data_IF_306828326564
#
_entry.id   IF_306828326564
#
_cell.length_a   1.000
_cell.length_b   1.000
_cell.length_c   1.000
_cell.angle_alpha   90.00
_cell.angle_beta   90.00
_cell.angle_gamma   90.00
#
_symmetry.space_group_name_H-M   'P 1'
#
loop_
_entity.id
_entity.type
_entity.pdbx_description
1 polymer ?
#
# COMPACT_ATOMS: atom_id res chain seq x y z
N UNK A 1 -27.06 -52.15 18.81
CA UNK A 1 -26.14 -52.47 17.57
C UNK A 1 -26.17 -50.22 16.97
N UNK A 2 -27.23 -49.87 17.60
CA UNK A 2 -27.79 -47.80 17.43
C UNK A 2 -26.40 -47.27 18.30
N UNK A 3 -26.29 -47.81 18.95
CA UNK A 3 -25.20 -46.48 19.59
C UNK A 3 -23.38 -46.38 19.19
N UNK A 4 -23.44 -48.04 17.94
CA UNK A 4 -22.22 -47.84 17.49
C UNK A 4 -22.18 -47.18 16.40
N UNK A 5 -23.39 -47.10 15.29
CA UNK A 5 -24.00 -46.67 14.42
C UNK A 5 -23.85 -44.84 15.04
N UNK A 6 -24.22 -44.21 15.95
CA UNK A 6 -24.11 -42.81 16.14
C UNK A 6 -22.97 -42.41 16.50
N UNK A 7 -21.78 -43.58 16.65
CA UNK A 7 -20.33 -42.89 17.59
C UNK A 7 -19.38 -42.92 15.71
N UNK A 8 -19.67 -43.50 14.57
CA UNK A 8 -18.99 -43.21 13.32
C UNK A 8 -20.10 -42.19 12.43
N UNK A 9 -21.33 -41.73 12.79
CA UNK A 9 -21.70 -40.83 11.89
C UNK A 9 -21.17 -39.19 12.92
N UNK A 10 -20.91 -39.32 14.35
CA UNK A 10 -20.31 -37.90 15.06
C UNK A 10 -18.81 -38.05 14.52
N UNK A 11 -17.93 -38.92 14.28
CA UNK A 11 -16.85 -39.25 13.77
C UNK A 11 -16.71 -38.15 12.17
N UNK A 12 -17.59 -38.84 11.46
CA UNK A 12 -17.41 -38.18 10.29
C UNK A 12 -18.28 -36.65 10.47
N UNK A 13 -18.44 -36.41 10.96
CA UNK A 13 -18.94 -34.97 10.79
C UNK A 13 -18.29 -33.76 11.78
N UNK A 14 -16.84 -34.24 12.65
CA UNK A 14 -15.80 -33.90 12.75
C UNK A 14 -14.72 -33.83 11.86
N UNK A 15 -14.96 -34.90 10.76
CA UNK A 15 -14.31 -34.66 9.60
C UNK A 15 -14.10 -33.82 8.37
N UNK A 16 -15.06 -33.35 8.80
CA UNK A 16 -15.10 -32.20 7.39
C UNK A 16 -14.28 -30.83 7.58
N UNK A 17 -13.62 -31.00 6.48
CA UNK A 17 -12.02 -29.89 5.86
C UNK A 17 -12.36 -28.38 6.56
N UNK A 18 -11.62 -27.92 7.28
CA UNK A 18 -12.04 -26.77 7.57
C UNK A 18 -12.22 -26.00 6.32
N UNK A 19 -13.50 -25.43 6.51
CA UNK A 19 -13.87 -24.55 5.10
C UNK A 19 -13.00 -23.69 5.05
N UNK A 20 -11.88 -23.33 3.99
CA UNK A 20 -11.19 -22.34 3.38
C UNK A 20 -11.98 -21.67 3.04
N UNK A 21 -12.19 -20.65 3.42
CA UNK A 21 -12.62 -19.43 3.65
C UNK A 21 -12.86 -19.04 1.84
N UNK A 22 -13.68 -18.60 1.26
CA UNK A 22 -14.07 -18.11 -0.15
C UNK A 22 -13.45 -16.47 0.21
N UNK A 23 -12.42 -16.48 -0.74
CA UNK A 23 -11.05 -15.68 -0.57
C UNK A 23 -12.63 -14.17 -0.86
N UNK A 24 -13.22 -13.99 -1.55
CA UNK A 24 -14.04 -13.56 -2.31
C UNK A 24 -14.96 -12.64 -0.81
N UNK A 25 -15.42 -14.03 0.23
CA UNK A 25 -16.29 -13.33 1.65
C UNK A 25 -14.82 -12.72 2.82
N UNK A 26 -13.73 -13.00 2.28
CA UNK A 26 -12.37 -12.97 3.36
C UNK A 26 -12.19 -11.54 3.35
N UNK A 27 -12.44 -11.16 1.69
CA UNK A 27 -11.73 -9.35 1.14
C UNK A 27 -12.90 -8.73 1.49
N UNK A 28 -14.47 -9.08 1.42
CA UNK A 28 -15.65 -8.42 1.15
C UNK A 28 -15.52 -7.75 3.18
N UNK A 29 -15.46 -8.69 3.85
CA UNK A 29 -15.62 -9.02 5.15
C UNK A 29 -14.28 -7.47 5.78
N UNK A 30 -13.32 -7.95 5.35
CA UNK A 30 -12.13 -6.72 5.64
C UNK A 30 -11.86 -5.41 5.25
N UNK A 31 -12.77 -5.29 3.77
CA UNK A 31 -13.38 -4.08 3.39
C UNK A 31 -14.51 -3.48 4.27
N UNK A 32 -15.17 -4.17 4.53
CA UNK A 32 -16.21 -3.89 5.22
C UNK A 32 -15.86 -3.35 6.86
N UNK A 33 -15.27 -4.79 7.30
CA UNK A 33 -14.94 -3.97 8.75
C UNK A 33 -13.79 -2.57 8.99
N UNK A 34 -13.26 -2.42 7.65
CA UNK A 34 -12.08 -1.35 7.66
C UNK A 34 -12.86 -0.04 7.60
N UNK A 35 -14.08 -0.09 6.36
CA UNK A 35 -15.04 0.89 6.18
C UNK A 35 -14.46 1.38 4.50
N UNK A 36 -14.15 0.59 3.97
CA UNK A 36 -13.30 1.01 2.70
C UNK A 36 -14.59 0.23 1.46
N UNK A 37 -15.70 -0.62 1.73
CA UNK A 37 -16.86 -0.77 1.07
C UNK A 37 -17.65 0.44 -0.27
N UNK A 38 -17.19 1.45 0.42
CA UNK A 38 -17.83 2.48 -0.76
C UNK A 38 -16.58 3.49 -0.67
N UNK A 39 -15.43 3.55 0.27
CA UNK A 39 -14.66 4.36 -0.34
C UNK A 39 -13.83 4.53 -1.75
N UNK A 40 -14.07 5.80 -2.12
CA UNK A 40 -13.98 5.91 -3.39
C UNK A 40 -12.33 7.02 -3.63
N UNK A 41 -11.93 7.78 -2.87
CA UNK A 41 -11.20 8.79 -3.17
C UNK A 41 -10.69 9.18 -1.39
N UNK A 42 -9.59 9.26 -1.36
CA UNK A 42 -8.65 9.55 -0.22
C UNK A 42 -8.09 10.67 -0.60
N UNK A 43 -7.91 11.66 -0.20
CA UNK A 43 -7.04 13.45 -0.17
C UNK A 43 -6.45 13.44 0.84
N UNK A 44 -4.94 14.39 1.10
CA UNK A 44 -4.02 14.60 2.08
C UNK A 44 -3.47 14.97 1.83
N UNK A 45 -2.97 16.73 2.44
CA UNK A 45 -1.92 17.05 2.19
C UNK A 45 -1.31 17.48 3.57
N UNK A 46 -0.01 18.26 3.71
CA UNK A 46 0.82 18.58 4.35
C UNK A 46 2.40 18.92 3.59
N UNK A 47 3.55 18.47 4.47
CA UNK A 47 4.46 19.26 4.46
C UNK A 47 5.71 18.43 4.77
N UNK A 48 7.08 17.92 4.46
CA UNK A 48 7.92 17.45 4.46
C UNK A 48 8.81 17.14 3.83
N UNK A 49 9.80 16.14 3.47
CA UNK A 49 10.69 15.78 2.98
C UNK A 49 10.39 14.70 1.99
N UNK A 50 11.13 14.91 0.61
CA UNK A 50 11.13 13.54 -0.55
C UNK A 50 13.03 13.39 -0.63
N UNK A 51 12.91 12.10 -0.44
CA UNK A 51 14.42 11.56 -0.64
C UNK A 51 14.49 11.12 -1.66
N UNK A 52 15.55 11.17 -2.51
CA UNK A 52 15.44 10.59 -3.71
C UNK A 52 16.85 9.91 -4.37
N UNK A 53 17.72 9.96 -3.41
CA UNK A 53 19.11 9.02 -3.43
C UNK A 53 19.63 8.51 -2.13
N UNK A 54 18.33 7.08 -1.78
CA UNK A 54 19.21 6.71 -0.60
C UNK A 54 20.59 6.30 -0.86
N UNK A 55 21.38 6.22 -0.07
CA UNK A 55 22.72 6.08 0.50
C UNK A 55 24.12 6.97 0.22
N UNK A 56 23.05 8.22 -0.32
CA UNK A 56 24.34 9.52 -1.14
C UNK A 56 24.42 10.39 0.49
N UNK A 57 24.68 10.42 1.48
CA UNK A 57 24.49 11.31 2.74
C UNK A 57 26.18 11.80 2.55
N UNK A 58 26.34 12.94 2.80
CA UNK A 58 27.88 13.60 2.51
C UNK A 58 28.74 12.88 4.12
N UNK A 59 28.12 12.49 5.36
CA UNK A 59 28.53 12.17 6.45
C UNK A 59 27.35 11.19 7.19
N UNK A 60 27.82 10.75 8.60
CA UNK A 60 26.65 9.80 8.93
C UNK A 60 25.87 10.70 9.56
N UNK A 61 26.09 12.17 9.86
CA UNK A 61 25.47 13.13 10.37
C UNK A 61 24.84 14.35 9.62
N UNK A 62 25.16 14.53 8.15
CA UNK A 62 25.02 15.20 7.43
C UNK A 62 23.93 14.95 6.76
N UNK A 63 23.13 13.88 6.64
CA UNK A 63 21.76 13.52 6.29
C UNK A 63 21.64 13.00 4.62
N UNK A 64 20.74 12.96 3.96
CA UNK A 64 20.52 12.11 2.81
C UNK A 64 20.11 12.93 1.50
N UNK A 65 20.44 13.02 0.29
CA UNK A 65 20.18 13.87 -0.65
C UNK A 65 18.48 14.29 -0.45
N UNK A 66 17.46 15.15 -0.06
CA UNK A 66 15.96 15.35 0.05
C UNK A 66 16.03 16.87 -0.81
N UNK A 67 14.74 16.74 -0.92
CA UNK A 67 13.79 17.99 -1.39
C UNK A 67 12.66 18.47 0.08
N UNK A 68 12.91 19.69 -0.32
CA UNK A 68 11.91 20.17 0.86
C UNK A 68 10.51 20.32 0.28
N UNK A 69 9.19 19.71 0.75
CA UNK A 69 7.87 19.84 0.38
C UNK A 69 7.05 20.91 1.16
N UNK A 70 7.21 22.13 1.28
CA UNK A 70 6.53 23.08 1.35
C UNK A 70 5.22 22.95 1.35
N UNK A 71 4.58 22.65 0.32
CA UNK A 71 3.42 22.19 0.54
C UNK A 71 2.96 20.79 -0.31
N UNK A 72 2.48 19.80 -0.21
CA UNK A 72 1.94 18.85 -0.48
C UNK A 72 0.18 18.49 -0.27
N UNK A 73 -0.29 17.95 -1.77
CA UNK A 73 -1.41 17.17 -1.95
C UNK A 73 -1.27 16.03 -2.74
N UNK A 74 -1.91 14.93 -1.85
CA UNK A 74 -2.62 13.69 -2.69
C UNK A 74 -3.37 13.59 -3.04
N UNK A 75 -4.44 13.70 -4.13
CA UNK A 75 -5.92 13.18 -4.37
C UNK A 75 -5.70 11.60 -5.01
N UNK A 76 -6.28 10.98 -4.42
CA UNK A 76 -6.14 9.12 -4.99
C UNK A 76 -7.93 8.91 -5.30
N UNK A 77 -8.23 8.81 -6.72
CA UNK A 77 -9.61 8.23 -6.78
C UNK A 77 -9.32 6.49 -7.35
N UNK A 78 -9.35 5.78 -6.70
CA UNK A 78 -9.43 4.41 -6.17
C UNK A 78 -9.96 3.21 -7.61
N UNK A 79 -10.47 4.39 -8.85
CA UNK A 79 -11.37 3.75 -9.90
C UNK A 79 -11.23 4.71 -11.21
N UNK A 80 -10.53 6.05 -10.97
CA UNK A 80 -10.16 6.56 -11.90
C UNK A 80 -8.81 7.31 -12.19
N UNK A 81 -7.89 7.56 -11.47
CA UNK A 81 -6.73 7.81 -11.04
C UNK A 81 -6.55 8.81 -10.02
N UNK A 82 -5.18 9.42 -9.73
CA UNK A 82 -4.72 9.66 -8.90
C UNK A 82 -3.75 10.88 -9.57
N UNK A 83 -3.80 12.47 -8.27
CA UNK A 83 -2.71 13.41 -8.78
C UNK A 83 -2.55 13.59 -7.58
N UNK A 84 -1.51 14.28 -7.62
CA UNK A 84 -0.49 15.13 -6.99
C UNK A 84 0.18 16.48 -7.13
N UNK A 85 0.31 17.59 -6.26
CA UNK A 85 0.65 18.76 -6.48
C UNK A 85 1.46 18.72 -5.05
N UNK A 86 3.22 19.77 -5.58
CA UNK A 86 3.84 19.84 -4.28
C UNK A 86 4.80 21.17 -4.65
N UNK A 87 4.71 22.15 -3.61
CA UNK A 87 5.99 23.64 -3.36
C UNK A 87 7.38 22.64 -3.10
N UNK A 88 7.70 22.37 -3.96
CA UNK A 88 8.84 21.62 -3.99
C UNK A 88 10.18 22.74 -4.26
N UNK A 89 11.58 21.95 -3.58
CA UNK A 89 12.77 23.22 -3.03
C UNK A 89 13.81 21.93 -2.69
N UNK A 90 14.94 22.55 -3.21
CA UNK A 90 16.42 22.34 -3.10
C UNK A 90 17.54 22.98 -2.62
N UNK A 91 17.43 23.84 -1.51
CA UNK A 91 18.10 25.28 -1.37
C UNK A 91 19.47 24.59 -0.60
N UNK A 92 20.69 25.28 -1.14
CA UNK A 92 21.78 25.29 -0.59
C UNK A 92 21.68 25.65 1.28
N UNK A 93 22.54 24.44 2.21
CA UNK A 93 22.40 24.77 3.54
C UNK A 93 23.39 26.01 3.63
N UNK A 94 22.54 27.43 4.16
CA UNK A 94 22.86 28.53 4.71
C UNK A 94 24.50 28.79 5.10
N UNK A 95 24.35 27.71 6.14
CA UNK A 95 25.63 27.33 6.94
C UNK A 95 26.64 27.03 6.73
N UNK A 96 26.51 26.31 5.41
CA UNK A 96 28.28 25.56 4.93
C UNK A 96 28.26 25.88 3.20
N UNK A 97 26.89 26.27 2.42
CA UNK A 97 26.87 26.63 1.55
C UNK A 97 26.94 25.51 0.54
N UNK A 98 26.50 24.22 1.09
CA UNK A 98 26.24 23.40 0.38
C UNK A 98 25.11 22.66 0.38
N UNK A 99 24.92 21.35 -0.37
CA UNK A 99 23.75 20.09 0.02
C UNK A 99 23.70 19.30 0.40
N UNK A 100 22.60 19.50 0.99
CA UNK A 100 22.49 18.05 2.04
C UNK A 100 22.55 16.31 1.28
N UNK A 101 23.62 16.02 1.55
CA UNK A 101 23.44 14.66 0.28
C UNK A 101 24.54 14.92 -0.67
N UNK A 102 24.99 13.80 -1.53
CA UNK A 102 25.74 14.44 -3.02
C UNK A 102 25.63 13.80 -3.95
N UNK A 103 24.47 13.28 -4.29
CA UNK A 103 23.73 12.23 -5.29
C UNK A 103 24.07 12.57 -6.64
N UNK A 104 24.55 14.03 -7.04
CA UNK A 104 24.67 14.58 -8.39
C UNK A 104 23.64 15.35 -8.69
N UNK A 105 22.54 15.42 -7.91
CA UNK A 105 21.28 16.46 -7.46
C UNK A 105 21.87 17.81 -7.49
N UNK A 106 21.21 19.05 -8.23
CA UNK A 106 21.59 20.41 -8.04
C UNK A 106 20.47 20.75 -6.95
N UNK A 107 21.16 22.29 -6.75
CA UNK A 107 19.86 22.78 -5.82
C UNK A 107 18.65 23.39 -6.88
N UNK A 108 17.83 23.49 -6.55
CA UNK A 108 16.83 23.93 -6.66
C UNK A 108 15.90 25.07 -6.26
N UNK A 109 15.27 26.38 -6.74
CA UNK A 109 14.86 27.21 -6.31
C UNK A 109 12.98 26.38 -5.96
N UNK A 110 12.06 27.29 -5.00
CA UNK A 110 10.95 26.85 -4.76
C UNK A 110 9.93 26.71 -6.56
N UNK A 111 9.04 25.49 -6.89
CA UNK A 111 8.74 25.19 -8.02
C UNK A 111 7.43 24.34 -7.76
N UNK A 112 6.88 24.69 -8.33
CA UNK A 112 5.24 23.60 -8.30
C UNK A 112 5.73 22.73 -9.14
N UNK A 113 5.58 21.16 -8.32
CA UNK A 113 5.65 20.28 -8.96
C UNK A 113 4.09 19.41 -9.29
N UNK A 114 3.40 18.91 -10.27
CA UNK A 114 2.14 18.64 -10.63
C UNK A 114 2.73 17.02 -11.42
N UNK A 115 2.03 16.18 -10.77
CA UNK A 115 2.27 14.45 -10.78
C UNK A 115 0.73 13.85 -11.20
N UNK A 116 0.65 12.78 -12.16
CA UNK A 116 -0.71 12.76 -12.50
C UNK A 116 -0.53 10.85 -12.64
N UNK A 117 -1.09 10.10 -12.27
CA UNK A 117 -0.76 8.85 -12.60
C UNK A 117 -2.79 8.27 -13.38
N UNK A 118 -2.33 8.22 -14.23
CA UNK A 118 -3.74 8.03 -15.56
C UNK A 118 -4.76 6.49 -14.56
N UNK A 119 -5.80 6.43 -15.07
CA UNK A 119 -6.64 5.28 -14.84
C UNK A 119 -5.85 4.30 -15.40
N UNK A 120 -5.60 4.08 -16.98
CA UNK A 120 -4.92 3.42 -17.58
C UNK A 120 -3.48 3.10 -16.88
N UNK A 121 -3.21 3.18 -16.09
CA UNK A 121 -1.60 3.45 -15.86
C UNK A 121 -1.24 2.03 -15.49
N UNK A 122 0.05 1.51 -15.57
CA UNK A 122 0.39 0.57 -14.93
C UNK A 122 0.47 -0.44 -13.60
N UNK A 123 0.46 -1.06 -13.60
CA UNK A 123 0.53 -1.76 -11.87
C UNK A 123 1.87 -1.35 -10.80
N UNK A 124 2.99 -1.46 -11.79
CA UNK A 124 4.50 -0.31 -11.23
C UNK A 124 4.06 0.81 -11.35
N UNK A 125 3.06 1.52 -11.84
CA UNK A 125 2.95 3.03 -11.97
C UNK A 125 1.81 3.28 -10.67
N UNK A 126 1.63 2.46 -10.12
CA UNK A 126 0.27 2.59 -9.19
C UNK A 126 0.81 2.02 -7.75
N UNK A 127 1.78 1.81 -7.74
CA UNK A 127 2.79 0.59 -6.79
C UNK A 127 1.89 1.50 -5.33
N UNK A 128 2.20 2.78 -5.15
CA UNK A 128 1.95 3.31 -3.46
C UNK A 128 0.66 3.33 -3.61
N UNK A 129 -0.16 3.42 -4.57
CA UNK A 129 -2.16 3.15 -4.37
C UNK A 129 -2.49 1.75 -4.32
N UNK A 130 -1.87 0.90 -4.82
CA UNK A 130 -1.96 -0.51 -4.39
C UNK A 130 -1.66 -0.97 -3.60
N UNK A 131 -0.57 -0.66 -2.65
CA UNK A 131 -0.08 -1.55 -1.68
C UNK A 131 -0.74 -0.50 -0.24
N UNK A 132 -1.39 0.51 -0.78
CA UNK A 132 -2.42 1.10 0.79
C UNK A 132 -3.47 0.38 0.93
N UNK A 133 -3.74 0.18 1.94
CA UNK A 133 -4.96 -0.88 2.65
C UNK A 133 -6.23 -0.80 1.88
N UNK A 134 -6.50 0.42 1.64
CA UNK A 134 -7.99 0.50 0.33
C UNK A 134 -7.74 -0.26 -1.14
N UNK A 135 -6.63 0.22 -1.10
CA UNK A 135 -6.64 0.06 -2.81
C UNK A 135 -5.57 -1.34 -2.98
N UNK A 136 -5.20 -2.26 -1.76
CA UNK A 136 -4.90 -3.40 -1.88
C UNK A 136 -5.90 -4.36 -1.83
N UNK A 137 -7.24 -4.03 -1.03
CA UNK A 137 -8.56 -4.60 -0.74
C UNK A 137 -9.13 -4.39 -2.16
N UNK A 138 -9.25 -2.90 -2.75
CA UNK A 138 -10.19 -2.74 -4.36
C UNK A 138 -9.42 -3.73 -4.82
N UNK A 139 -8.15 -4.09 -5.31
CA UNK A 139 -7.74 -4.99 -6.30
C UNK A 139 -7.68 -6.55 -6.23
N UNK A 140 -7.90 -6.57 -4.59
CA UNK A 140 -7.96 -7.93 -4.71
C UNK A 140 -9.38 -8.34 -5.01
N UNK A 141 -10.73 -7.21 -4.84
CA UNK A 141 -11.58 -7.80 -5.00
C UNK A 141 -12.13 -8.12 -6.85
N UNK A 142 -11.24 -7.05 -7.40
CA UNK A 142 -11.15 -7.33 -8.32
C UNK A 142 -10.97 -8.48 -9.15
N UNK A 143 -9.84 -8.97 -8.72
CA UNK A 143 -8.77 -10.40 -8.80
C UNK A 143 -9.59 -11.45 -9.03
N UNK A 144 -9.47 -12.39 -10.79
CA UNK A 144 -10.39 -13.28 -10.71
C UNK A 144 -9.72 -14.49 -10.05
N UNK A 145 -8.39 -14.90 -9.89
CA UNK A 145 -7.72 -15.70 -9.01
C UNK A 145 -7.20 -15.33 -7.58
N UNK A 146 -8.14 -14.57 -6.42
CA UNK A 146 -7.64 -14.51 -5.07
C UNK A 146 -7.54 -15.89 -4.38
N UNK A 147 -6.63 -16.31 -3.81
CA UNK A 147 -6.56 -17.40 -3.03
C UNK A 147 -6.36 -16.55 -1.40
N UNK A 148 -6.81 -17.25 -0.01
CA UNK A 148 -6.67 -16.74 0.84
C UNK A 148 -6.20 -18.55 1.63
N UNK A 149 -5.03 -17.90 2.48
CA UNK A 149 -4.20 -19.20 3.36
C UNK A 149 -4.35 -18.97 4.76
N UNK A 150 -4.91 -20.12 5.94
CA UNK A 150 -4.08 -19.32 7.08
C UNK A 150 -2.75 -19.53 7.26
N UNK A 151 -2.28 -18.64 8.14
CA UNK A 151 -0.76 -18.56 8.93
C UNK A 151 -0.47 -17.98 10.23
N UNK A 152 0.00 -18.73 10.77
CA UNK A 152 0.34 -18.33 12.19
C UNK A 152 1.82 -17.60 11.76
N UNK A 153 1.31 -16.11 12.60
CA UNK A 153 2.77 -15.30 12.73
C UNK A 153 3.01 -15.04 14.59
N UNK A 154 4.36 -15.27 15.15
CA UNK A 154 4.26 -14.65 15.92
C UNK A 154 3.33 -15.17 17.34
N UNK A 155 2.43 -16.49 17.03
CA UNK A 155 1.74 -17.17 17.81
C UNK A 155 0.36 -16.62 17.46
N UNK A 156 -0.24 -15.85 16.89
CA UNK A 156 -1.17 -15.06 15.90
C UNK A 156 -1.80 -16.12 14.92
N UNK A 157 -2.98 -16.40 14.97
CA UNK A 157 -3.56 -16.84 13.20
C UNK A 157 -4.00 -15.83 12.36
N UNK A 158 -3.21 -15.97 11.53
CA UNK A 158 -3.53 -14.44 10.24
C UNK A 158 -4.65 -15.31 9.30
N UNK A 159 -5.39 -14.40 8.39
CA UNK A 159 -5.92 -15.34 7.30
C UNK A 159 -5.13 -14.26 6.29
N UNK A 160 -4.19 -14.99 5.47
CA UNK A 160 -3.57 -14.28 4.24
C UNK A 160 -4.06 -14.30 2.85
N UNK A 161 -4.29 -13.33 1.97
CA UNK A 161 -4.90 -13.03 1.09
C UNK A 161 -3.98 -13.14 -0.06
N UNK A 162 -4.00 -13.21 -0.98
CA UNK A 162 -2.80 -13.51 -2.17
C UNK A 162 -4.01 -13.17 -3.61
N UNK A 163 -3.11 -12.16 -4.34
CA UNK A 163 -4.09 -12.59 -6.20
C UNK A 163 -2.92 -12.12 -6.81
N UNK A 164 -2.94 -12.74 -8.57
CA UNK A 164 -2.00 -12.28 -9.10
C UNK A 164 -2.29 -10.55 -9.48
N UNK A 165 -1.03 -9.60 -9.57
CA UNK A 165 -1.59 -8.23 -10.26
C UNK A 165 -1.07 -7.99 -11.21
N UNK A 166 -1.25 -9.00 -12.48
CA UNK A 166 -1.46 -8.93 -13.61
C UNK A 166 -1.31 -10.17 -14.23
N UNK A 167 -2.54 -10.34 -15.58
CA UNK A 167 -3.09 -11.71 -16.41
C UNK A 167 -1.84 -11.43 -17.49
#
# INVERSE_FOLDING_TARGET
>A
MLKKCILVTLAVLLALPAVAQDAKTVIANASKAMGYDQLRTIEYSGSGFEGTALGQAQSATGGWPKFTLKSFSRYVDLNAGSGQTALRSRPLDPSTGQLAGGGGLAATPETQQVTAIAPAATWAQKLDISLSPPGFLKLASAATNATVSSRNVNGSKYTGVSFPVDA
#
